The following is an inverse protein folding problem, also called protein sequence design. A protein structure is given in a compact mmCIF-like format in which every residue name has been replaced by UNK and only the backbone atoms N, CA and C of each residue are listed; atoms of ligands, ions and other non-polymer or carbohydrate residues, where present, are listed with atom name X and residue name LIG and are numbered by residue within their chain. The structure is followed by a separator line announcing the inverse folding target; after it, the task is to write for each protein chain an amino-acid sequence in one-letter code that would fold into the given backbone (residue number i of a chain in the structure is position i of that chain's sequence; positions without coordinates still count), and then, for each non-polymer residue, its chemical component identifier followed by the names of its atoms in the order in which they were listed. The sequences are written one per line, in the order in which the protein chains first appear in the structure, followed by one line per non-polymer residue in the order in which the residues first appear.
data_IF_339611251215
#
_entry.id   IF_339611251215
#
_cell.length_a   1.000
_cell.length_b   1.000
_cell.length_c   1.000
_cell.angle_alpha   90.00
_cell.angle_beta   90.00
_cell.angle_gamma   90.00
#
_symmetry.space_group_name_H-M   'P 1'
#
loop_
_entity.id
_entity.type
_entity.pdbx_description
1 polymer ?
#
# COMPACT_ATOMS: atom_id res chain seq x y z
N UNK A 1 -33.78 17.24 14.58
CA UNK A 1 -32.10 16.85 14.70
C UNK A 1 -31.99 16.02 14.75
N UNK A 2 -31.45 15.24 13.69
CA UNK A 2 -30.78 13.91 13.73
C UNK A 2 -29.55 13.70 12.88
N UNK A 3 -28.66 15.29 13.29
CA UNK A 3 -27.42 15.28 12.61
C UNK A 3 -26.39 15.34 13.94
N UNK A 4 -26.16 13.76 14.11
CA UNK A 4 -25.09 13.37 15.23
C UNK A 4 -23.74 12.48 13.99
N UNK A 5 -23.30 12.92 12.77
CA UNK A 5 -22.36 12.60 12.58
C UNK A 5 -20.94 11.97 13.34
N UNK A 6 -20.94 11.14 13.65
CA UNK A 6 -19.69 10.43 14.78
C UNK A 6 -18.88 10.58 13.78
N UNK A 7 -17.45 11.93 13.95
CA UNK A 7 -16.79 11.66 13.17
C UNK A 7 -15.11 10.72 13.47
N UNK A 8 -15.48 9.74 13.81
CA UNK A 8 -14.47 8.49 14.10
C UNK A 8 -14.89 7.37 13.22
N UNK A 9 -15.45 7.17 12.10
CA UNK A 9 -15.01 6.12 11.18
C UNK A 9 -13.98 6.09 10.63
N UNK A 10 -13.21 5.46 10.85
CA UNK A 10 -11.98 5.18 9.40
C UNK A 10 -11.97 5.28 8.25
N UNK A 11 -13.04 4.25 7.11
CA UNK A 11 -13.90 4.67 6.62
C UNK A 11 -15.70 4.65 6.27
N UNK A 12 -15.65 5.89 5.98
CA UNK A 12 -17.45 5.98 5.67
C UNK A 12 -17.56 4.91 4.16
N UNK A 13 -18.93 5.06 4.09
CA UNK A 13 -19.81 4.11 2.97
C UNK A 13 -19.12 4.67 1.43
N UNK A 14 -19.32 5.60 1.70
CA UNK A 14 -19.02 6.27 0.05
C UNK A 14 -17.60 6.18 -0.69
N UNK A 15 -16.62 6.12 0.91
CA UNK A 15 -14.69 6.05 0.34
C UNK A 15 -15.19 4.52 -0.34
N UNK A 16 -15.54 3.28 0.58
CA UNK A 16 -16.10 1.93 0.35
C UNK A 16 -16.13 1.83 -0.91
N UNK A 17 -17.51 2.60 -1.38
CA UNK A 17 -17.96 2.71 -3.10
C UNK A 17 -16.75 2.91 -4.06
N UNK A 18 -15.63 4.18 -3.43
CA UNK A 18 -15.20 4.28 -4.89
C UNK A 18 -13.92 3.81 -4.67
N UNK A 19 -14.00 2.91 -3.81
CA UNK A 19 -12.38 2.06 -3.55
C UNK A 19 -13.01 0.76 -4.82
N UNK A 20 -14.06 0.38 -4.83
CA UNK A 20 -14.89 -0.60 -5.33
C UNK A 20 -14.96 -0.33 -6.85
N UNK A 21 -15.34 0.85 -7.38
CA UNK A 21 -15.36 1.40 -8.69
C UNK A 21 -14.27 1.80 -9.17
N UNK A 22 -13.21 2.14 -8.12
CA UNK A 22 -11.56 1.92 -9.06
C UNK A 22 -11.04 0.98 -9.47
N UNK A 23 -11.41 -0.23 -8.45
CA UNK A 23 -11.10 -1.37 -8.46
C UNK A 23 -11.56 -1.97 -9.86
N UNK A 24 -13.16 -2.08 -10.37
CA UNK A 24 -13.90 -2.22 -11.22
C UNK A 24 -13.37 -1.50 -12.42
N UNK A 25 -12.77 -0.37 -12.73
CA UNK A 25 -12.58 0.31 -13.72
C UNK A 25 -11.10 -0.49 -14.13
N UNK A 26 -10.23 -0.31 -13.23
CA UNK A 26 -8.23 -0.64 -13.34
C UNK A 26 -8.47 -1.93 -13.75
N UNK A 27 -9.40 -3.07 -13.43
CA UNK A 27 -10.19 -4.61 -13.65
C UNK A 27 -10.53 -4.79 -15.22
N UNK A 28 -11.13 -3.94 -15.46
CA UNK A 28 -11.55 -3.27 -16.89
C UNK A 28 -10.71 -3.26 -18.19
N UNK A 29 -9.58 -2.32 -17.47
CA UNK A 29 -8.70 -1.46 -18.35
C UNK A 29 -7.48 -2.28 -17.99
N UNK A 30 -7.22 -2.99 -17.67
CA UNK A 30 -5.42 -4.02 -17.45
C UNK A 30 -5.89 -5.45 -17.29
N UNK A 31 -6.60 -6.32 -18.14
CA UNK A 31 -6.17 -7.68 -18.32
C UNK A 31 -5.21 -8.11 -17.95
N UNK A 32 -4.95 -8.82 -16.85
CA UNK A 32 -3.56 -9.72 -16.47
C UNK A 32 -3.62 -8.91 -15.04
N UNK A 33 -3.37 -7.69 -14.89
CA UNK A 33 -3.04 -6.70 -13.32
C UNK A 33 -4.22 -7.44 -12.11
N UNK A 34 -3.23 -7.67 -10.99
CA UNK A 34 -4.28 -7.90 -10.02
C UNK A 34 -4.24 -6.50 -9.42
N UNK A 35 -5.40 -6.31 -9.00
CA UNK A 35 -6.03 -4.92 -8.41
C UNK A 35 -6.42 -5.10 -6.86
N UNK A 36 -5.48 -4.44 -5.65
CA UNK A 36 -5.51 -4.50 -4.25
C UNK A 36 -6.69 -3.04 -4.14
N UNK A 37 -7.34 -3.44 -2.72
CA UNK A 37 -7.90 -1.84 -2.69
C UNK A 37 -7.58 -1.62 -1.13
N UNK A 38 -6.55 -0.60 -1.37
CA UNK A 38 -5.47 0.06 -0.22
C UNK A 38 -6.53 1.48 0.25
N UNK A 39 -6.35 1.65 1.46
CA UNK A 39 -6.81 2.76 2.41
C UNK A 39 -5.88 3.38 3.43
N UNK A 40 -5.35 4.67 3.28
CA UNK A 40 -4.42 5.20 3.93
C UNK A 40 -4.96 5.62 5.48
N UNK A 41 -4.65 5.06 6.48
CA UNK A 41 -5.00 5.25 7.80
C UNK A 41 -4.08 5.28 8.85
N UNK A 42 -3.97 6.02 10.20
CA UNK A 42 -3.13 5.86 11.17
C UNK A 42 -2.77 4.61 11.76
N UNK A 43 -3.76 3.74 11.61
CA UNK A 43 -3.42 2.20 11.98
C UNK A 43 -4.56 1.33 11.46
N UNK A 44 -4.68 0.13 11.60
CA UNK A 44 -5.45 -0.74 11.11
C UNK A 44 -6.66 -1.10 12.03
N UNK A 45 -7.09 -0.54 12.88
CA UNK A 45 -8.03 -0.31 13.75
C UNK A 45 -9.31 0.06 13.29
N UNK A 46 -10.37 -0.84 13.28
CA UNK A 46 -11.85 -0.51 12.40
C UNK A 46 -13.14 -1.06 13.67
N UNK A 47 -13.74 -0.01 13.42
CA UNK A 47 -14.84 -0.92 14.54
C UNK A 47 -15.94 -1.98 13.27
N UNK A 48 -16.44 -2.53 14.24
CA UNK A 48 -17.09 -4.04 13.84
C UNK A 48 -17.91 -3.36 12.48
N UNK A 49 -18.67 -2.48 12.08
CA UNK A 49 -19.37 -2.07 11.43
C UNK A 49 -18.67 -1.41 10.01
N UNK A 50 -17.84 -1.15 10.05
CA UNK A 50 -16.81 -0.56 9.17
C UNK A 50 -15.87 -1.06 8.72
N UNK A 51 -15.78 -2.38 8.79
CA UNK A 51 -14.60 -3.85 8.52
C UNK A 51 -14.84 -3.56 6.79
N UNK A 52 -13.98 -3.52 5.97
CA UNK A 52 -13.65 -3.22 5.18
C UNK A 52 -13.62 -4.73 4.53
N UNK A 53 -14.35 -5.06 3.93
CA UNK A 53 -14.25 -6.76 3.71
C UNK A 53 -13.70 -6.13 1.99
N UNK A 54 -12.60 -7.05 2.16
CA UNK A 54 -11.12 -7.19 0.85
C UNK A 54 -10.86 -5.72 0.88
N UNK A 55 -10.53 -4.94 1.85
CA UNK A 55 -9.55 -3.78 1.63
C UNK A 55 -8.60 -3.55 2.59
N UNK A 56 -7.02 -3.60 2.11
CA UNK A 56 -6.13 -3.24 3.02
C UNK A 56 -5.77 -1.78 3.67
N UNK A 57 -5.26 -1.76 5.23
CA UNK A 57 -4.70 -0.38 5.47
C UNK A 57 -3.09 -0.39 5.29
N UNK A 58 -2.66 0.67 4.41
CA UNK A 58 -1.55 1.10 4.38
C UNK A 58 -1.46 1.89 5.50
N UNK A 59 -0.81 1.53 6.68
CA UNK A 59 -0.83 2.58 8.13
C UNK A 59 0.54 3.43 7.93
N UNK A 60 0.44 4.65 8.85
CA UNK A 60 1.81 5.33 8.67
C UNK A 60 2.74 4.75 9.14
N UNK A 61 3.00 4.11 9.80
CA UNK A 61 4.48 2.93 10.52
C UNK A 61 4.60 2.00 8.96
N UNK A 62 3.76 1.65 8.33
CA UNK A 62 3.83 0.76 7.15
C UNK A 62 4.68 1.85 6.05
N UNK A 63 3.49 2.99 5.54
CA UNK A 63 4.17 3.56 5.34
C UNK A 63 5.70 4.27 5.59
N UNK A 64 6.42 4.65 6.69
CA UNK A 64 7.75 4.82 7.01
C UNK A 64 8.61 3.92 7.01
N UNK A 65 7.97 2.12 7.09
CA UNK A 65 8.89 1.28 6.69
C UNK A 65 9.10 1.05 4.89
N UNK A 66 7.98 1.90 4.43
CA UNK A 66 8.41 2.11 2.52
C UNK A 66 9.96 2.73 2.38
N UNK A 67 9.39 3.99 3.09
CA UNK A 67 10.00 5.38 2.90
C UNK A 67 11.76 4.96 3.50
N UNK A 68 12.11 4.04 4.39
CA UNK A 68 12.99 3.58 4.56
C UNK A 68 13.67 2.37 4.22
N UNK A 69 13.28 1.40 3.51
CA UNK A 69 13.40 0.43 2.78
C UNK A 69 13.82 1.36 1.34
N UNK A 70 12.98 2.18 0.96
CA UNK A 70 13.30 2.88 -0.64
C UNK A 70 14.30 3.87 -0.70
N UNK A 71 14.63 4.23 0.78
CA UNK A 71 15.69 4.66 0.70
C UNK A 71 17.30 3.91 1.30
N UNK A 72 17.29 3.27 1.50
CA UNK A 72 17.68 2.33 1.81
C UNK A 72 19.08 1.45 0.36
N UNK A 73 17.97 1.24 -0.78
CA UNK A 73 17.80 1.19 -2.19
C UNK A 73 18.72 1.67 -2.71
N UNK A 74 17.99 3.18 -2.61
CA UNK A 74 18.58 4.44 -3.29
C UNK A 74 19.98 4.82 -2.50
N UNK A 75 20.15 4.57 -1.73
CA UNK A 75 22.00 5.14 -1.00
C UNK A 75 22.72 4.05 -1.73
N UNK A 76 22.27 2.95 -1.49
CA UNK A 76 23.09 1.32 -2.03
C UNK A 76 23.49 1.86 -3.21
N UNK A 77 22.08 2.19 -4.39
CA UNK A 77 22.61 2.22 -5.23
C UNK A 77 23.66 3.88 -5.79
N UNK A 78 23.51 4.76 -5.32
CA UNK A 78 24.07 6.25 -5.11
C UNK A 78 25.65 6.15 -4.89
N UNK A 79 25.74 4.99 -4.07
CA UNK A 79 27.09 4.99 -2.96
C UNK A 79 27.54 3.70 -4.17
N UNK A 80 26.61 2.83 -4.86
CA UNK A 80 27.52 2.28 -5.56
C UNK A 80 28.61 2.85 -6.97
N UNK A 81 29.72 2.79 -6.53
CA UNK A 81 30.52 3.38 -7.69
C UNK A 81 30.77 1.93 -9.09
N UNK A 82 29.68 2.11 -9.08
CA UNK A 82 29.82 0.99 -10.71
C UNK A 82 29.48 1.95 -11.90
N UNK A 83 30.01 1.10 -12.89
CA UNK A 83 29.57 2.10 -14.32
C UNK A 83 28.34 1.90 -14.86
N UNK A 84 27.56 3.27 -15.21
CA UNK A 84 26.40 3.36 -15.63
C UNK A 84 25.58 1.63 -16.35
N UNK A 85 26.64 1.22 -17.29
CA UNK A 85 26.72 0.02 -17.73
C UNK A 85 26.14 -1.32 -16.70
N UNK A 86 26.61 -1.09 -15.78
CA UNK A 86 26.61 -2.01 -14.39
C UNK A 86 25.33 -1.75 -13.38
N UNK A 87 24.90 -0.49 -13.48
CA UNK A 87 23.41 0.49 -12.51
C UNK A 87 22.82 -0.45 -12.57
N UNK A 88 21.99 -0.85 -14.19
CA UNK A 88 20.91 -1.73 -14.31
C UNK A 88 20.77 -2.80 -13.67
N UNK A 89 22.11 -4.03 -13.65
CA UNK A 89 22.33 -4.99 -13.11
C UNK A 89 22.56 -4.95 -11.85
N UNK A 90 23.00 -4.14 -10.93
CA UNK A 90 22.86 -3.96 -9.40
C UNK A 90 21.53 -3.68 -8.99
N UNK A 91 20.69 -2.69 -9.47
CA UNK A 91 19.78 -2.04 -9.40
C UNK A 91 18.97 -3.67 -9.66
N UNK A 92 18.81 -4.62 -10.15
CA UNK A 92 17.79 -5.59 -10.47
C UNK A 92 18.48 -6.68 -9.12
N UNK A 93 19.31 -6.93 -8.77
CA UNK A 93 20.16 -7.37 -7.66
C UNK A 93 19.36 -7.23 -6.52
N UNK A 94 19.86 -5.77 -6.45
CA UNK A 94 19.04 -5.24 -4.93
C UNK A 94 17.52 -5.24 -5.19
N UNK A 95 16.57 -4.96 -6.09
CA UNK A 95 15.50 -5.13 -5.88
C UNK A 95 14.75 -6.67 -5.80
N UNK A 96 15.35 -7.60 -6.45
CA UNK A 96 15.25 -8.95 -6.10
C UNK A 96 15.33 -9.28 -4.86
N UNK A 97 15.87 -8.89 -4.03
CA UNK A 97 16.11 -8.56 -2.68
C UNK A 97 15.35 -7.89 -1.45
N UNK A 98 14.38 -6.64 -2.02
CA UNK A 98 13.79 -5.98 -1.32
C UNK A 98 12.43 -5.69 -1.46
N UNK A 99 11.98 -5.84 0.20
CA UNK A 99 10.47 -5.45 0.40
C UNK A 99 9.35 -4.62 -1.00
N UNK A 100 10.62 -3.57 -1.04
CA UNK A 100 9.59 -2.26 -2.19
C UNK A 100 9.49 -3.20 -3.64
N UNK A 101 9.89 -4.46 -4.11
CA UNK A 101 9.50 -4.89 -5.18
C UNK A 101 8.33 -5.39 -5.36
N UNK A 102 7.59 -4.66 -6.50
CA UNK A 102 6.01 -4.79 -7.05
C UNK A 102 5.29 -5.91 -6.33
N UNK A 103 6.04 -7.35 -6.31
CA UNK A 103 5.74 -8.57 -5.93
C UNK A 103 5.49 -8.94 -4.44
N UNK A 104 6.24 -8.60 -3.69
CA UNK A 104 6.47 -8.06 -2.28
C UNK A 104 5.69 -7.21 -1.85
N UNK A 105 5.82 -5.94 -2.06
CA UNK A 105 4.95 -5.01 -1.35
C UNK A 105 3.78 -5.13 -0.73
N UNK A 106 2.37 -5.69 -1.53
CA UNK A 106 1.41 -6.24 -0.79
C UNK A 106 1.79 -6.77 0.80
N UNK A 107 2.19 -7.90 0.41
CA UNK A 107 2.56 -8.98 1.62
C UNK A 107 3.49 -8.20 2.73
N UNK A 108 4.55 -7.04 2.74
CA UNK A 108 4.98 -6.39 3.10
C UNK A 108 4.62 -5.20 4.12
N UNK A 109 3.67 -4.16 3.20
CA UNK A 109 3.27 -3.20 3.84
C UNK A 109 2.27 -3.09 4.21
N UNK A 110 1.09 -4.04 3.38
CA UNK A 110 -0.80 -3.99 3.59
C UNK A 110 -0.47 -4.73 4.19
N UNK A 111 -1.64 -4.10 5.65
CA UNK A 111 -2.28 -5.14 6.62
C UNK A 111 -3.86 -5.09 6.44
N UNK A 112 -4.17 -6.30 6.97
CA UNK A 112 -6.02 -6.34 7.06
C UNK A 112 -6.42 -5.10 8.13
N UNK A 113 -7.37 -5.01 8.34
CA UNK A 113 -8.17 -3.97 9.62
C UNK A 113 -8.42 -5.29 10.86
N UNK A 114 -8.12 -4.55 11.88
CA UNK A 114 -8.24 -5.08 13.12
C UNK A 114 -9.58 -4.84 13.34
N UNK A 115 -10.84 -5.68 14.01
CA UNK A 115 -11.77 -5.00 14.84
C UNK A 115 -11.37 -5.19 16.16
N UNK A 116 -11.66 -3.66 16.36
CA UNK A 116 -11.76 -3.42 18.35
C UNK A 116 -12.99 -3.25 18.54
#
# INVERSE_FOLDING_TARGET
AKSRKKGKNPLTKDQHGQLLVSQLWFTSAYSGYAAIRVSVHPNSVATRASVPIGVKALTLAKLQAIVDDARQLLTALCDSQVSERELVGLTDRLLAHSNVRWDKLPAAYLVDFEVA
#
